data_IF_270834623244
#
_entry.id   IF_270834623244
#
_cell.length_a   1.000
_cell.length_b   1.000
_cell.length_c   1.000
_cell.angle_alpha   90.00
_cell.angle_beta   90.00
_cell.angle_gamma   90.00
#
_symmetry.space_group_name_H-M   'P 1'
#
loop_
_entity.id
_entity.type
_entity.pdbx_description
1 polymer ?
#
# COMPACT_ATOMS: atom_id res chain seq x y z
N UNK A 1 -7.34 -9.54 -18.96
CA UNK A 1 -5.57 -9.68 -18.55
C UNK A 1 -5.55 -8.51 -17.49
N UNK A 2 -5.55 -9.16 -16.25
CA UNK A 2 -4.95 -8.65 -15.32
C UNK A 2 -3.67 -8.47 -15.30
N UNK A 3 -3.04 -7.48 -14.32
CA UNK A 3 -1.39 -7.12 -14.07
C UNK A 3 -2.05 -7.09 -12.86
N UNK A 4 -0.36 -8.07 -12.34
CA UNK A 4 -0.48 -7.99 -10.85
C UNK A 4 0.71 -7.11 -10.71
N UNK A 5 0.89 -6.21 -9.48
CA UNK A 5 2.24 -5.52 -9.22
C UNK A 5 2.71 -5.56 -7.74
N UNK A 6 3.57 -6.68 -7.40
CA UNK A 6 4.09 -6.93 -6.35
C UNK A 6 4.98 -5.78 -5.49
N UNK A 7 4.59 -4.72 -4.99
CA UNK A 7 5.66 -3.80 -4.50
C UNK A 7 6.06 -3.93 -2.92
N UNK A 8 6.92 -4.76 -3.02
CA UNK A 8 7.82 -4.79 -1.41
C UNK A 8 8.05 -3.38 -1.01
N UNK A 9 7.33 -3.24 0.59
CA UNK A 9 7.07 -2.56 1.83
C UNK A 9 8.66 -2.49 2.02
N UNK A 10 9.31 -1.29 1.30
CA UNK A 10 10.74 -1.42 1.93
C UNK A 10 11.33 -0.15 2.21
N UNK A 11 12.31 0.07 3.01
CA UNK A 11 13.26 1.17 3.57
C UNK A 11 13.43 1.65 2.51
N UNK A 12 14.10 1.86 1.80
CA UNK A 12 15.05 2.62 0.22
C UNK A 12 13.81 2.52 -0.26
N UNK A 13 13.70 4.14 -0.38
CA UNK A 13 12.62 5.05 -1.61
C UNK A 13 12.82 4.73 -2.95
N UNK A 14 12.22 3.29 -3.56
CA UNK A 14 12.32 3.06 -4.28
C UNK A 14 10.98 3.32 -5.57
N UNK A 15 11.22 4.18 -6.27
CA UNK A 15 10.23 4.20 -7.64
C UNK A 15 10.01 3.66 -8.19
N UNK A 16 8.78 2.90 -8.12
CA UNK A 16 7.51 1.89 -8.95
C UNK A 16 7.04 2.70 -9.61
N UNK A 17 6.97 3.03 -11.42
CA UNK A 17 6.48 3.72 -12.08
C UNK A 17 5.66 2.94 -12.84
N UNK A 18 4.40 2.39 -12.58
CA UNK A 18 3.17 2.02 -13.28
C UNK A 18 2.61 2.79 -14.61
N UNK A 19 2.76 2.29 -15.51
CA UNK A 19 1.60 2.49 -16.67
C UNK A 19 0.72 1.64 -17.06
N UNK A 20 -0.50 2.43 -17.06
CA UNK A 20 -1.87 1.56 -17.75
C UNK A 20 -2.25 2.30 -18.75
N UNK A 21 -2.58 1.58 -19.39
CA UNK A 21 -3.52 1.90 -20.79
C UNK A 21 -5.08 2.47 -19.99
N UNK A 22 -5.74 3.42 -20.55
CA UNK A 22 -6.83 3.70 -20.26
C UNK A 22 -7.90 2.75 -20.02
N UNK A 23 -8.72 2.66 -19.00
CA UNK A 23 -9.92 1.66 -18.59
C UNK A 23 -9.01 0.13 -17.77
N UNK A 24 -7.90 0.45 -18.05
CA UNK A 24 -7.09 -1.49 -17.51
C UNK A 24 -6.71 -1.05 -16.10
N UNK A 25 -7.22 -2.20 -15.22
CA UNK A 25 -7.25 -2.76 -14.06
C UNK A 25 -6.01 -3.36 -13.51
N UNK A 26 -5.28 -2.70 -12.45
CA UNK A 26 -4.27 -3.35 -11.96
C UNK A 26 -3.97 -3.77 -10.68
N UNK A 27 -3.44 -4.90 -9.75
CA UNK A 27 -3.78 -4.69 -8.62
C UNK A 27 -2.21 -4.57 -7.64
N UNK A 28 -2.20 -4.01 -6.69
CA UNK A 28 -0.30 -3.56 -5.90
C UNK A 28 -0.60 -4.25 -4.63
N UNK A 29 0.14 -5.11 -4.32
CA UNK A 29 0.27 -5.61 -2.90
C UNK A 29 1.94 -5.51 -2.36
N UNK A 30 1.98 -5.26 -1.23
CA UNK A 30 3.23 -5.60 -0.63
C UNK A 30 3.06 -6.66 0.49
N UNK A 31 4.23 -6.98 1.21
CA UNK A 31 4.25 -7.66 2.40
C UNK A 31 5.59 -7.22 3.37
N UNK A 32 5.16 -7.89 4.69
CA UNK A 32 6.01 -7.57 6.16
C UNK A 32 5.44 -8.92 6.56
N UNK A 33 6.76 -9.79 7.64
CA UNK A 33 6.46 -10.18 8.62
C UNK A 33 5.63 -9.30 9.43
N UNK A 34 4.70 -9.72 10.07
CA UNK A 34 4.49 -9.55 11.78
C UNK A 34 5.59 -9.45 12.82
N UNK A 35 6.72 -10.09 12.44
CA UNK A 35 7.53 -10.39 13.54
C UNK A 35 8.53 -9.29 13.52
N UNK A 36 9.03 -8.76 12.27
CA UNK A 36 9.21 -7.30 12.29
C UNK A 36 9.02 -6.09 12.48
N UNK A 37 7.80 -6.07 12.98
CA UNK A 37 6.73 -4.88 13.51
C UNK A 37 6.66 -4.99 15.07
N UNK A 38 6.65 -3.99 15.46
CA UNK A 38 6.88 -3.89 16.96
C UNK A 38 4.94 -4.37 17.84
N UNK A 39 5.29 -5.07 18.52
CA UNK A 39 4.12 -5.91 19.36
C UNK A 39 3.17 -5.00 20.16
N UNK A 40 2.02 -5.31 20.25
CA UNK A 40 0.84 -4.64 21.11
C UNK A 40 0.82 -3.20 20.13
N UNK A 41 0.63 -3.24 18.88
CA UNK A 41 1.16 -1.57 18.01
C UNK A 41 -0.10 -1.65 17.27
N UNK A 42 -0.60 -0.86 16.78
CA UNK A 42 -1.85 -0.82 15.84
C UNK A 42 -1.15 0.17 14.48
N UNK A 43 -0.92 -0.63 13.30
CA UNK A 43 -0.39 0.18 12.44
C UNK A 43 -1.78 0.59 11.07
N UNK A 44 -1.45 1.58 10.92
CA UNK A 44 -1.75 2.10 9.56
C UNK A 44 -0.99 2.04 8.78
N UNK A 45 -1.43 1.35 7.31
CA UNK A 45 -1.05 1.49 6.34
C UNK A 45 -1.05 2.33 4.99
N UNK A 46 -0.10 2.77 4.17
CA UNK A 46 -0.39 3.93 3.48
C UNK A 46 0.33 3.87 1.66
N UNK A 47 -0.64 3.80 0.76
CA UNK A 47 -0.42 4.08 -0.01
C UNK A 47 0.97 6.01 -0.65
N UNK A 48 2.16 5.50 -0.71
CA UNK A 48 2.79 6.59 -1.26
C UNK A 48 2.71 6.69 -2.88
N UNK A 49 2.23 7.54 -3.40
CA UNK A 49 2.31 8.16 -4.07
C UNK A 49 2.43 9.18 -5.24
N UNK A 50 2.07 9.23 -6.37
CA UNK A 50 2.20 10.73 -7.34
C UNK A 50 1.73 10.29 -8.58
N UNK A 51 0.46 11.26 -8.91
CA UNK A 51 0.10 11.25 -10.13
C UNK A 51 0.77 12.31 -11.07
N UNK A 52 0.54 11.94 -12.72
CA UNK A 52 1.61 12.72 -13.25
C UNK A 52 0.42 13.09 -14.06
N UNK A 53 -0.60 14.04 -13.99
CA UNK A 53 -1.60 14.67 -15.36
C UNK A 53 -1.00 14.97 -16.58
N UNK A 54 -1.73 14.31 -17.44
CA UNK A 54 -1.24 14.92 -18.71
C UNK A 54 -2.60 16.50 -19.03
N UNK A 55 -3.87 16.26 -18.24
CA UNK A 55 -4.77 17.32 -18.61
C UNK A 55 -5.82 17.05 -17.66
N UNK A 56 -5.70 17.96 -16.89
CA UNK A 56 -7.03 18.22 -15.43
C UNK A 56 -6.96 17.56 -14.09
N UNK A 57 -8.11 17.25 -13.29
CA UNK A 57 -8.09 16.94 -12.41
C UNK A 57 -8.05 15.36 -12.80
N UNK A 58 -7.10 14.14 -12.12
CA UNK A 58 -7.81 12.94 -12.25
C UNK A 58 -7.62 12.18 -11.06
N UNK A 59 -8.78 11.04 -10.73
CA UNK A 59 -8.64 10.20 -9.44
C UNK A 59 -7.77 9.17 -9.80
N UNK A 60 -7.55 8.73 -8.46
CA UNK A 60 -7.16 7.07 -8.24
C UNK A 60 -8.32 6.51 -7.55
N UNK A 61 -9.14 5.40 -8.19
CA UNK A 61 -9.75 4.35 -7.39
C UNK A 61 -9.13 3.24 -7.00
N UNK A 62 -9.03 2.58 -6.29
CA UNK A 62 -9.26 1.60 -5.58
C UNK A 62 -9.97 0.78 -4.34
N UNK A 63 -9.90 -0.63 -4.07
CA UNK A 63 -10.47 -1.03 -3.29
C UNK A 63 -9.03 -1.10 -2.51
N UNK A 64 -9.38 -0.63 -0.52
CA UNK A 64 -7.99 -0.79 -0.01
C UNK A 64 -8.09 -1.88 1.32
N UNK A 65 -6.91 -2.83 1.54
CA UNK A 65 -7.17 -3.52 2.74
C UNK A 65 -5.74 -3.81 3.15
N UNK A 66 -6.08 -4.41 4.38
CA UNK A 66 -4.77 -5.03 5.38
C UNK A 66 -5.17 -6.36 5.51
N UNK A 67 -4.65 -7.26 5.57
CA UNK A 67 -4.76 -8.87 5.91
C UNK A 67 -3.49 -9.66 6.33
N UNK A 68 -3.84 -10.38 7.50
CA UNK A 68 -2.59 -11.39 7.62
C UNK A 68 -2.82 -12.51 6.96
N UNK A 69 -1.86 -12.85 6.03
CA UNK A 69 -1.80 -13.71 4.95
C UNK A 69 -2.45 -15.38 4.88
N UNK A 70 -2.21 -15.85 6.88
CA UNK A 70 -2.96 -17.16 7.07
C UNK A 70 -4.20 -17.03 7.33
N UNK A 71 -4.79 -15.72 7.70
CA UNK A 71 -6.15 -15.71 8.21
C UNK A 71 -7.21 -15.62 7.10
N UNK A 72 -6.89 -15.14 6.42
CA UNK A 72 -7.75 -14.33 5.43
C UNK A 72 -7.39 -14.59 3.80
N UNK A 73 -7.48 -15.46 2.45
CA UNK A 73 -7.67 -15.45 1.61
C UNK A 73 -7.96 -13.94 0.62
N UNK A 74 -7.05 -13.36 -0.36
CA UNK A 74 -7.23 -12.54 -1.30
C UNK A 74 -8.85 -11.93 -1.59
N UNK A 75 -9.59 -13.47 -2.28
CA UNK A 75 -10.93 -12.89 -2.73
C UNK A 75 -11.81 -12.88 -1.79
N UNK A 76 -11.95 -13.31 -0.63
CA UNK A 76 -12.56 -12.83 0.93
C UNK A 76 -11.89 -11.71 1.50
N UNK A 77 -10.64 -11.23 1.28
CA UNK A 77 -10.74 -9.70 1.62
C UNK A 77 -11.16 -8.36 0.80
N UNK A 78 -11.11 -9.05 -0.54
CA UNK A 78 -11.80 -8.13 -1.86
C UNK A 78 -13.46 -7.91 -1.37
N UNK A 79 -13.96 -9.08 -1.29
CA UNK A 79 -15.32 -9.01 -0.92
C UNK A 79 -15.76 -8.39 -0.34
N UNK A 80 -15.09 -7.98 1.13
CA UNK A 80 -15.46 -7.12 2.34
C UNK A 80 -15.21 -5.58 2.12
N UNK A 81 -15.06 -5.11 0.83
CA UNK A 81 -14.02 -3.59 0.59
C UNK A 81 -15.06 -3.25 -0.40
N UNK A 82 -15.45 -1.97 -0.14
CA UNK A 82 -15.78 -1.35 -1.44
C UNK A 82 -14.48 -0.17 -1.77
N UNK A 83 -15.09 0.08 -3.32
CA UNK A 83 -14.09 0.77 -3.98
C UNK A 83 -13.97 2.28 -3.35
N UNK A 84 -12.83 3.08 -2.99
CA UNK A 84 -12.64 4.16 -2.65
C UNK A 84 -11.82 4.52 -3.71
N UNK A 85 -13.05 5.94 -4.05
CA UNK A 85 -12.87 6.91 -5.02
C UNK A 85 -11.53 8.37 -4.01
N UNK A 86 -10.85 8.25 -4.47
CA UNK A 86 -9.48 9.07 -3.27
C UNK A 86 -10.09 10.58 -3.12
N UNK A 87 -10.74 11.27 -2.13
CA UNK A 87 -10.26 12.00 -2.28
C UNK A 87 -9.56 12.75 -1.12
N UNK A 88 -9.09 12.03 -0.51
CA UNK A 88 -8.56 12.48 0.77
C UNK A 88 -6.80 11.94 0.70
N UNK A 89 -6.16 12.67 -0.40
CA UNK A 89 -4.61 12.40 -0.74
C UNK A 89 -4.30 13.70 -0.05
N UNK A 90 -3.26 13.49 0.68
CA UNK A 90 -2.39 14.21 1.89
C UNK A 90 -1.15 14.58 1.07
N UNK A 91 -0.93 15.70 0.36
CA UNK A 91 0.44 16.24 0.35
C UNK A 91 1.49 16.02 1.32
N UNK A 92 2.72 15.54 1.59
CA UNK A 92 3.43 15.17 2.04
C UNK A 92 4.81 16.68 2.00
N UNK A 93 5.47 16.98 2.60
CA UNK A 93 6.06 18.06 2.25
C UNK A 93 7.52 18.05 0.99
N UNK A 94 7.43 16.52 0.61
CA UNK A 94 8.28 16.27 -0.17
C UNK A 94 7.24 15.95 -1.76
N UNK A 95 6.29 16.53 -1.67
CA UNK A 95 5.55 16.63 -3.02
C UNK A 95 5.44 15.15 -3.63
N UNK A 96 5.04 13.81 -2.60
CA UNK A 96 4.38 12.59 -2.63
C UNK A 96 2.92 13.01 -1.85
N UNK A 97 2.15 11.91 -2.45
CA UNK A 97 0.92 11.58 -1.99
C UNK A 97 0.31 10.75 -0.89
N UNK A 98 0.06 10.77 0.04
CA UNK A 98 -0.80 9.47 0.40
C UNK A 98 -1.99 9.33 1.10
N UNK A 99 -2.23 8.06 0.45
CA UNK A 99 -3.41 7.46 1.20
C UNK A 99 -3.84 6.37 1.76
N UNK A 100 -4.48 6.27 3.02
CA UNK A 100 -4.43 5.16 4.04
C UNK A 100 -5.04 4.23 2.62
N UNK A 101 -4.64 3.42 3.24
CA UNK A 101 -5.23 1.66 2.13
C UNK A 101 -5.86 0.63 3.35
N UNK A 102 -5.36 0.66 4.58
CA UNK A 102 -6.26 -0.09 5.92
C UNK A 102 -5.44 0.14 7.24
N UNK A 103 -5.53 -0.78 8.18
CA UNK A 103 -4.73 -0.77 9.77
C UNK A 103 -5.16 -2.45 10.05
N UNK A 104 -4.18 -2.52 10.94
CA UNK A 104 -4.39 -3.79 11.74
C UNK A 104 -3.63 -3.49 12.98
N UNK A 105 -4.00 -4.48 14.28
CA UNK A 105 -3.35 -4.44 15.24
C UNK A 105 -2.86 -5.62 15.31
N UNK A 106 -1.09 -5.67 15.57
CA UNK A 106 0.30 -6.54 15.89
C UNK A 106 0.43 -7.01 17.22
N UNK A 107 -0.68 -8.29 17.34
CA UNK A 107 -0.88 -8.86 18.75
C UNK A 107 0.26 -9.88 18.67
N UNK A 108 1.26 -9.58 19.46
CA UNK A 108 2.39 -10.92 19.73
C UNK A 108 3.48 -11.28 18.85
N UNK A 109 3.17 -10.35 17.68
CA UNK A 109 4.32 -10.03 16.71
C UNK A 109 4.09 -11.82 16.06
N UNK A 110 3.60 -12.78 16.13
CA UNK A 110 3.21 -14.17 15.61
C UNK A 110 2.46 -14.18 14.96
N UNK A 111 1.43 -13.66 14.27
CA UNK A 111 0.16 -13.30 13.05
C UNK A 111 0.49 -13.65 11.80
N UNK A 112 1.69 -14.17 11.34
CA UNK A 112 2.33 -14.56 9.94
C UNK A 112 2.69 -13.37 9.49
N UNK A 113 2.44 -13.50 8.50
CA UNK A 113 3.20 -12.46 6.93
C UNK A 113 1.72 -10.95 7.10
N UNK A 114 1.96 -10.16 7.24
CA UNK A 114 0.76 -8.69 6.36
C UNK A 114 1.00 -8.59 5.39
N UNK A 115 -0.14 -8.18 4.68
CA UNK A 115 -0.14 -8.27 3.09
C UNK A 115 -1.34 -7.03 2.87
N UNK A 116 -0.96 -5.87 3.12
CA UNK A 116 -1.47 -4.32 2.22
C UNK A 116 -1.64 -4.73 0.54
N UNK A 117 -3.34 -4.69 0.39
CA UNK A 117 -3.70 -4.89 -0.76
C UNK A 117 -4.89 -3.71 -1.14
N UNK A 118 -4.36 -3.49 -2.86
CA UNK A 118 -4.87 -2.56 -3.37
C UNK A 118 -5.55 -3.25 -4.61
N UNK A 119 -6.73 -3.49 -4.26
CA UNK A 119 -7.75 -4.14 -5.57
C UNK A 119 -8.33 -3.24 -6.79
N UNK A 120 -8.33 -3.70 -7.74
CA UNK A 120 -8.90 -2.95 -8.81
C UNK A 120 -8.37 -1.36 -8.98
N UNK A 121 -6.97 -1.00 -9.07
CA UNK A 121 -6.09 0.10 -8.99
C UNK A 121 -6.75 0.66 -10.23
N UNK A 122 -7.25 2.14 -10.87
CA UNK A 122 -7.56 2.26 -11.92
C UNK A 122 -7.57 3.77 -11.71
N UNK A 123 -6.35 3.66 -13.18
CA UNK A 123 -6.33 5.64 -13.09
C UNK A 123 -6.84 5.98 -14.12
N UNK A 124 -7.99 7.17 -14.02
CA UNK A 124 -8.73 7.95 -14.79
C UNK A 124 -7.95 8.77 -15.67
N UNK A 125 -8.27 8.74 -16.73
CA UNK A 125 -7.54 9.12 -18.28
C UNK A 125 -5.67 8.40 -18.33
N UNK A 126 -5.45 9.09 -19.49
CA UNK A 126 -3.62 8.31 -19.65
C UNK A 126 -2.76 8.78 -18.79
N UNK A 127 -2.52 8.31 -17.34
CA UNK A 127 -1.46 8.73 -17.01
C UNK A 127 -1.12 7.79 -16.36
N UNK A 128 0.41 8.25 -15.84
CA UNK A 128 1.12 7.33 -14.94
C UNK A 128 0.84 7.43 -13.51
N UNK A 129 1.37 6.19 -12.85
CA UNK A 129 1.09 6.27 -11.30
C UNK A 129 2.40 5.46 -10.64
N UNK A 130 2.97 6.60 -10.06
CA UNK A 130 4.83 6.42 -9.42
C UNK A 130 4.43 6.29 -7.91
N UNK A 131 4.56 5.35 -7.80
CA UNK A 131 4.52 4.46 -6.76
C UNK A 131 5.87 4.87 -6.00
N UNK A 132 5.78 5.20 -4.45
CA UNK A 132 7.24 5.37 -3.99
C UNK A 132 7.10 4.18 -3.03
N UNK A 133 5.90 3.77 -2.63
CA UNK A 133 6.29 2.40 -1.85
C UNK A 133 4.43 2.24 -0.75
N UNK A 134 4.50 1.19 -0.14
CA UNK A 134 3.17 1.15 0.55
C UNK A 134 4.29 1.20 2.42
N UNK A 135 3.99 2.18 2.65
CA UNK A 135 4.40 2.50 4.48
C UNK A 135 3.32 2.25 5.44
N UNK A 136 3.87 1.56 6.35
CA UNK A 136 3.36 1.42 7.72
C UNK A 136 3.87 2.10 8.66
N UNK A 137 2.83 2.92 9.64
CA UNK A 137 3.21 3.29 10.87
C UNK A 137 2.49 3.09 12.22
N UNK A 138 3.25 2.78 13.22
CA UNK A 138 2.71 3.00 14.26
C UNK A 138 1.84 4.22 14.59
N UNK A 139 0.72 4.03 14.92
CA UNK A 139 -0.17 4.49 15.89
C UNK A 139 0.52 4.78 17.18
N UNK A 140 0.61 5.85 17.90
CA UNK A 140 1.23 6.26 19.19
C UNK A 140 -0.55 5.26 19.94
N UNK A 141 0.23 3.69 20.92
CA UNK A 141 -0.92 3.55 21.88
C UNK A 141 -0.44 4.94 22.75
N UNK A 142 -1.50 5.16 23.21
CA UNK A 142 -1.16 5.90 24.71
C UNK A 142 -0.26 5.44 25.65
N UNK A 143 1.08 5.45 25.97
CA UNK A 143 1.61 5.03 27.13
C UNK A 143 3.45 4.49 26.40
N UNK A 144 4.13 5.26 26.19
CA UNK A 144 5.40 4.76 25.93
C UNK A 144 6.01 5.19 24.49
N UNK A 145 7.19 6.04 24.28
CA UNK A 145 8.25 6.43 23.50
C UNK A 145 7.98 5.62 22.19
N UNK A 146 7.11 6.46 21.55
CA UNK A 146 7.41 6.08 19.93
C UNK A 146 8.64 5.38 19.43
N UNK A 147 9.14 4.26 19.77
CA UNK A 147 9.82 3.53 18.84
C UNK A 147 9.96 3.39 17.54
N UNK A 148 10.52 4.34 16.21
CA UNK A 148 10.40 3.91 14.91
C UNK A 148 10.49 2.67 14.35
N UNK A 149 9.57 1.45 14.27
CA UNK A 149 10.11 0.29 13.96
C UNK A 149 10.34 0.39 12.59
N UNK A 150 11.34 0.25 11.90
CA UNK A 150 11.64 0.53 10.67
C UNK A 150 12.62 -0.95 10.05
N UNK A 151 12.31 -1.76 9.58
CA UNK A 151 13.08 -3.33 8.92
C UNK A 151 13.45 -3.10 7.66
N UNK A 152 14.77 -3.31 8.07
CA UNK A 152 15.78 -3.77 6.60
C UNK A 152 15.37 -5.12 6.23
N UNK A 153 14.94 -5.34 5.00
CA UNK A 153 15.16 -6.73 3.86
C UNK A 153 15.22 -6.36 2.55
N UNK A 154 15.98 -7.12 1.30
CA UNK A 154 16.02 -6.99 0.64
C UNK A 154 15.53 -8.32 -0.51
N UNK A 155 14.79 -8.16 -1.65
CA UNK A 155 14.94 -8.97 -2.68
C UNK A 155 14.55 -8.31 -3.88
N UNK A 156 14.98 -8.82 -4.45
CA UNK A 156 15.16 -7.94 -6.59
C UNK A 156 14.17 -9.22 -7.19
N UNK A 157 13.93 -8.31 -8.64
CA UNK A 157 13.62 -8.67 -9.75
C UNK A 157 12.20 -9.74 -9.96
N UNK A 158 11.47 -9.32 -10.93
CA UNK A 158 11.68 -8.66 -12.33
C UNK A 158 10.58 -8.25 -13.01
N UNK A 159 9.98 -7.14 -13.40
CA UNK A 159 9.19 -6.96 -13.99
C UNK A 159 10.02 -6.91 -16.00
N UNK A 160 9.09 -7.72 -16.27
CA UNK A 160 9.69 -7.50 -18.18
C UNK A 160 8.43 -6.79 -18.84
N UNK A 161 8.86 -6.44 -19.27
CA UNK A 161 8.03 -5.74 -20.63
C UNK A 161 7.24 -6.09 -21.27
#
# INVERSE_FOLDING_TARGET
MYMEQELICSRRRGVAVVKTMDGRKFDIFGRISSEKLSKETHYSTYLVHRLSPKHGHCDLSFKGVCRFVDNEGRDEAESRVWPYYVPSTVSRDDGWLETKIGSFFNVGGNLGDVEPCLFSVMLQCHRFLSVLGLEFRAGTTSGGMADWGFCEEFLEEKAKF
#
